data_IF_105022840750
#
_entry.id   IF_105022840750
#
_cell.length_a   1.000
_cell.length_b   1.000
_cell.length_c   1.000
_cell.angle_alpha   90.00
_cell.angle_beta   90.00
_cell.angle_gamma   90.00
#
_symmetry.space_group_name_H-M   'P 1'
#
loop_
_entity.id
_entity.type
_entity.pdbx_description
1 polymer ?
#
# COMPACT_ATOMS: atom_id res chain seq x y z
N UNK A 1 -3.50 -34.36 3.84
CA UNK A 1 -2.11 -33.97 3.33
C UNK A 1 -1.59 -32.51 3.05
N UNK A 2 -0.54 -32.38 4.55
CA UNK A 2 -0.12 -30.91 4.83
C UNK A 2 1.23 -31.23 4.09
N UNK A 3 1.33 -30.45 2.37
CA UNK A 3 2.38 -30.43 2.11
C UNK A 3 3.37 -28.77 2.66
N UNK A 4 4.38 -28.88 3.05
CA UNK A 4 5.11 -27.74 3.15
C UNK A 4 5.28 -26.95 2.41
N UNK A 5 5.32 -26.19 2.10
CA UNK A 5 5.26 -25.03 0.74
C UNK A 5 6.50 -24.13 0.92
N UNK A 6 7.92 -24.48 0.26
CA UNK A 6 8.70 -23.43 0.66
C UNK A 6 9.00 -22.68 -0.55
N UNK A 7 8.43 -21.20 0.33
CA UNK A 7 8.32 -20.36 -0.46
C UNK A 7 9.81 -19.47 -0.57
N UNK A 8 10.37 -19.26 -1.65
CA UNK A 8 11.17 -18.31 -2.06
C UNK A 8 11.03 -17.28 -1.79
N UNK A 9 11.74 -16.31 -1.57
CA UNK A 9 11.94 -14.82 -1.07
C UNK A 9 13.11 -14.53 -1.46
N UNK A 10 12.96 -12.99 -1.83
CA UNK A 10 14.27 -12.36 -2.43
C UNK A 10 13.78 -10.75 -1.71
N UNK A 11 14.62 -10.21 -0.89
CA UNK A 11 14.02 -8.72 -0.34
C UNK A 11 15.70 -7.48 -0.87
N UNK A 12 15.18 -6.43 -1.39
CA UNK A 12 15.78 -5.79 -2.13
C UNK A 12 15.29 -4.21 -1.03
N UNK A 13 16.61 -3.43 -0.99
CA UNK A 13 16.10 -2.30 -0.24
C UNK A 13 16.13 -1.02 -1.56
N UNK A 14 14.87 -0.52 -2.26
CA UNK A 14 14.59 0.38 -3.12
C UNK A 14 14.47 1.53 -2.28
N UNK A 15 15.60 2.69 -2.67
CA UNK A 15 15.32 4.34 -2.23
C UNK A 15 14.55 5.06 -3.56
N UNK A 16 13.52 5.57 -3.72
CA UNK A 16 13.36 5.68 -5.23
C UNK A 16 14.04 7.19 -5.76
N UNK A 17 14.84 8.00 -4.78
CA UNK A 17 15.15 9.21 -4.97
C UNK A 17 16.81 9.17 -5.86
N UNK A 18 17.57 7.46 -5.47
CA UNK A 18 18.50 7.27 -6.08
C UNK A 18 18.15 6.40 -7.77
N UNK A 19 16.40 6.31 -8.10
CA UNK A 19 16.00 6.20 -9.56
C UNK A 19 15.94 7.56 -10.36
N UNK A 20 16.26 7.24 -11.44
CA UNK A 20 15.23 8.56 -12.76
C UNK A 20 14.34 8.15 -12.83
N UNK A 21 13.36 9.46 -13.37
CA UNK A 21 11.55 8.93 -13.18
C UNK A 21 11.65 7.92 -14.34
N UNK A 22 11.85 7.30 -15.57
CA UNK A 22 11.27 5.80 -16.20
C UNK A 22 11.52 5.24 -15.15
N UNK A 23 13.33 4.76 -14.45
CA UNK A 23 13.31 3.59 -13.92
C UNK A 23 12.20 3.58 -12.62
N UNK A 24 11.98 4.73 -12.16
CA UNK A 24 10.97 4.07 -10.74
C UNK A 24 9.46 3.89 -11.61
N UNK A 25 8.85 4.22 -12.66
CA UNK A 25 8.11 3.76 -13.31
C UNK A 25 7.75 2.46 -13.78
N UNK A 26 9.12 1.99 -14.35
CA UNK A 26 9.41 0.70 -14.79
C UNK A 26 9.06 -0.32 -13.41
N UNK A 27 10.12 0.05 -12.65
CA UNK A 27 10.09 -0.66 -10.90
C UNK A 27 8.68 -0.91 -10.66
N UNK A 28 7.55 0.63 -10.27
CA UNK A 28 6.26 0.16 -10.14
C UNK A 28 5.47 -0.46 -11.28
N UNK A 29 5.20 -0.57 -11.88
CA UNK A 29 4.83 -1.29 -13.25
C UNK A 29 5.21 -2.57 -13.26
N UNK A 30 6.38 -2.98 -12.86
CA UNK A 30 6.81 -4.49 -12.46
C UNK A 30 5.70 -5.01 -11.06
N UNK A 31 5.62 -4.34 -10.25
CA UNK A 31 4.89 -4.39 -8.57
C UNK A 31 3.51 -5.21 -9.05
N UNK A 32 2.75 -6.30 -8.36
CA UNK A 32 1.89 -6.39 -8.93
C UNK A 32 0.59 -6.45 -7.28
N UNK A 33 1.40 -6.33 -6.12
CA UNK A 33 0.74 -5.66 -4.94
C UNK A 33 1.92 -4.84 -4.00
N UNK A 34 1.56 -4.13 -3.55
CA UNK A 34 1.91 -2.96 -3.06
C UNK A 34 1.36 -2.72 -1.73
N UNK A 35 2.28 -2.84 -0.56
CA UNK A 35 1.37 -3.26 0.68
C UNK A 35 2.26 -1.63 1.66
N UNK A 36 1.51 -0.87 2.09
CA UNK A 36 2.25 0.32 3.00
C UNK A 36 1.30 0.86 3.78
N UNK A 37 2.20 1.93 4.80
CA UNK A 37 1.12 2.58 5.91
C UNK A 37 0.38 3.54 5.29
N UNK A 38 -0.59 3.94 5.98
CA UNK A 38 -1.47 4.99 5.37
C UNK A 38 -0.83 6.11 5.86
N UNK A 39 -0.70 7.59 5.04
CA UNK A 39 0.28 8.67 5.27
C UNK A 39 1.82 8.31 5.17
N UNK A 40 1.71 7.02 4.47
CA UNK A 40 3.42 7.28 3.80
C UNK A 40 3.74 7.69 1.93
N UNK A 41 2.93 8.34 2.18
CA UNK A 41 2.70 8.72 -0.08
C UNK A 41 2.66 8.11 -0.78
N UNK A 42 2.04 7.31 -0.87
CA UNK A 42 1.89 5.86 -1.57
C UNK A 42 1.56 6.10 -3.22
N UNK A 43 1.51 7.57 -3.52
CA UNK A 43 0.99 8.13 -4.97
C UNK A 43 1.66 7.39 -5.86
N UNK A 44 2.96 6.75 -6.09
CA UNK A 44 4.07 5.86 -6.71
C UNK A 44 2.86 4.81 -7.42
N UNK A 45 1.89 4.15 -6.69
CA UNK A 45 0.82 3.63 -7.15
C UNK A 45 0.39 3.56 -8.50
N UNK A 46 0.11 5.29 -8.61
CA UNK A 46 -0.08 5.15 -10.45
C UNK A 46 0.48 4.79 -11.56
N UNK A 47 1.82 4.12 -11.20
CA UNK A 47 2.57 4.01 -12.27
C UNK A 47 2.45 2.22 -12.12
N UNK A 48 1.64 1.44 -11.42
CA UNK A 48 1.33 0.53 -11.13
C UNK A 48 0.33 -0.47 -12.60
N UNK A 49 0.57 -1.30 -13.20
CA UNK A 49 -0.48 -1.44 -14.11
C UNK A 49 -1.68 -2.07 -13.64
N UNK A 50 -2.89 -1.83 -14.56
CA UNK A 50 -3.99 -2.06 -14.17
C UNK A 50 -4.40 -3.47 -13.98
N UNK A 51 -5.21 -4.55 -13.21
CA UNK A 51 -5.24 -5.05 -12.12
C UNK A 51 -4.51 -5.68 -11.21
N UNK A 52 -3.25 -4.46 -10.77
CA UNK A 52 -2.51 -4.84 -9.83
C UNK A 52 -3.86 -4.18 -8.59
N UNK A 53 -2.67 -4.45 -7.19
CA UNK A 53 -3.32 -4.45 -5.66
C UNK A 53 -2.45 -3.57 -5.24
N UNK A 54 -3.17 -2.37 -4.16
CA UNK A 54 -2.44 -1.68 -3.20
C UNK A 54 -3.51 -2.34 -2.03
N UNK A 55 -2.58 -2.22 -0.56
CA UNK A 55 -3.10 -3.11 0.57
C UNK A 55 -2.47 -1.79 1.27
N UNK A 56 -3.58 -0.91 1.86
CA UNK A 56 -2.92 -0.01 2.61
C UNK A 56 -3.37 -0.51 4.28
N UNK A 57 -2.54 -0.32 5.06
CA UNK A 57 -2.61 -0.19 6.80
C UNK A 57 -2.36 0.93 7.11
N UNK A 58 -3.74 0.39 8.27
CA UNK A 58 -4.11 2.12 8.95
C UNK A 58 -4.11 1.35 10.35
N UNK A 59 -2.90 2.48 10.76
CA UNK A 59 -3.00 1.76 12.70
C UNK A 59 -3.92 3.01 13.50
N UNK A 60 -4.29 1.52 14.24
CA UNK A 60 -5.29 2.39 15.43
C UNK A 60 -4.58 3.37 16.16
N UNK A 61 -5.34 4.38 16.78
CA UNK A 61 -6.27 4.69 16.12
C UNK A 61 -6.52 5.90 15.06
N UNK A 62 -5.81 5.56 14.31
CA UNK A 62 -5.66 6.62 13.38
C UNK A 62 -6.91 6.77 12.47
N UNK A 63 -8.22 7.24 12.41
CA UNK A 63 -9.12 7.68 11.58
C UNK A 63 -10.33 7.24 11.91
N UNK A 64 -9.82 5.80 13.10
CA UNK A 64 -11.29 4.82 13.69
C UNK A 64 -11.12 3.93 13.00
N UNK A 65 -10.21 3.42 12.00
CA UNK A 65 -9.90 2.28 10.87
C UNK A 65 -11.24 2.30 10.45
N UNK A 66 -10.99 3.85 9.49
CA UNK A 66 -12.34 3.95 8.40
C UNK A 66 -10.81 4.99 7.52
N UNK A 67 -10.11 4.70 6.49
CA UNK A 67 -9.47 5.36 5.93
C UNK A 67 -9.96 6.79 5.63
N UNK A 68 -9.50 7.76 6.56
CA UNK A 68 -9.63 9.21 6.01
C UNK A 68 -10.03 9.61 4.86
N UNK A 69 -9.60 8.90 4.26
CA UNK A 69 -9.57 9.03 2.96
C UNK A 69 -11.24 9.60 1.85
N UNK A 70 -11.76 8.37 3.10
CA UNK A 70 -13.44 8.96 2.98
C UNK A 70 -14.26 10.14 3.16
N UNK A 71 -13.38 11.04 4.26
CA UNK A 71 -14.01 12.05 4.67
C UNK A 71 -13.84 13.63 2.82
N UNK A 72 -13.23 12.87 2.26
CA UNK A 72 -12.93 13.96 0.80
C UNK A 72 -14.24 13.96 -0.09
N UNK A 73 -15.05 13.08 0.10
CA UNK A 73 -16.13 12.26 -0.73
C UNK A 73 -15.62 11.99 -2.05
N UNK A 74 -16.33 10.79 -2.94
CA UNK A 74 -16.49 10.29 -4.09
C UNK A 74 -15.48 9.56 -4.09
N UNK A 75 -14.40 8.94 -2.79
CA UNK A 75 -13.93 7.62 -3.19
C UNK A 75 -12.27 7.78 -2.63
N UNK A 76 -11.90 8.68 -1.51
CA UNK A 76 -11.06 9.50 -0.88
C UNK A 76 -9.57 8.55 -1.23
N UNK A 77 -8.44 9.40 -0.89
CA UNK A 77 -6.78 9.67 -1.47
C UNK A 77 -6.80 8.56 -2.12
N UNK A 78 -6.25 7.14 -1.16
CA UNK A 78 -6.01 5.94 -1.94
C UNK A 78 -6.71 5.45 -2.42
N UNK A 79 -8.16 4.91 -1.92
CA UNK A 79 -9.17 4.20 -2.82
C UNK A 79 -9.41 4.61 -4.06
N UNK A 80 -10.07 6.30 -4.25
CA UNK A 80 -9.97 6.59 -5.41
C UNK A 80 -8.66 7.00 -6.23
N UNK A 81 -7.66 6.96 -6.34
CA UNK A 81 -6.52 7.22 -6.62
C UNK A 81 -6.33 5.83 -7.36
N UNK A 82 -6.68 4.72 -6.61
CA UNK A 82 -6.59 3.12 -6.84
C UNK A 82 -7.74 2.91 -8.04
N UNK A 83 -8.72 2.76 -8.33
CA UNK A 83 -10.23 3.29 -8.90
C UNK A 83 -9.69 3.44 -10.35
N UNK A 84 -9.22 4.70 -10.17
CA UNK A 84 -9.23 5.52 -10.86
C UNK A 84 -7.48 4.91 -11.92
N UNK A 85 -6.53 4.52 -11.39
CA UNK A 85 -5.75 3.31 -12.06
C UNK A 85 -6.12 1.88 -12.62
N UNK A 86 -7.19 1.75 -11.93
CA UNK A 86 -7.72 0.79 -12.46
C UNK A 86 -7.01 -0.41 -11.60
N UNK A 87 -6.48 -0.07 -10.41
CA UNK A 87 -5.97 -1.14 -9.42
C UNK A 87 -7.01 -1.31 -7.90
N UNK A 88 -6.52 -2.44 -7.46
CA UNK A 88 -7.87 -2.93 -6.61
C UNK A 88 -6.79 -2.32 -5.32
N UNK A 89 -8.17 -1.61 -3.98
CA UNK A 89 -7.49 -1.03 -2.64
C UNK A 89 -7.78 -2.28 -1.61
N UNK A 90 -7.42 -2.41 -0.49
CA UNK A 90 -7.76 -3.29 0.43
C UNK A 90 -7.43 -2.00 1.29
N UNK A 91 -8.56 -1.33 2.30
CA UNK A 91 -7.68 -1.34 3.77
C UNK A 91 -7.52 -1.86 4.62
N UNK A 92 -6.34 -2.10 5.22
CA UNK A 92 -6.33 -3.15 6.78
C UNK A 92 -6.22 -2.31 7.95
N UNK A 93 -7.41 -2.83 8.73
CA UNK A 93 -7.25 -1.61 10.09
C UNK A 93 -6.18 -2.52 11.32
N UNK A 94 -5.57 -1.70 11.54
CA UNK A 94 -4.85 -2.83 12.45
C UNK A 94 -5.53 -2.92 13.98
N UNK A 95 -5.75 -3.64 14.76
CA UNK A 95 -6.36 -3.65 15.91
C UNK A 95 -6.01 -3.11 16.63
N UNK A 96 -6.48 -2.62 18.10
CA UNK A 96 -6.02 -1.97 19.05
C UNK A 96 -5.00 -2.70 20.30
N UNK A 97 -5.24 -3.92 20.38
CA UNK A 97 -4.64 -4.48 20.81
C UNK A 97 -3.48 -5.25 20.24
N UNK A 98 -3.13 -4.62 18.72
CA UNK A 98 -1.80 -5.14 18.14
C UNK A 98 -0.98 -3.92 17.88
N UNK A 99 -1.12 -2.66 18.38
CA UNK A 99 -0.32 -1.62 18.36
C UNK A 99 0.26 -1.40 19.50
N UNK A 100 1.69 -1.24 19.53
CA UNK A 100 2.37 -1.23 20.60
C UNK A 100 2.86 0.24 20.23
N UNK A 101 2.70 1.12 20.83
CA UNK A 101 3.54 2.60 20.85
C UNK A 101 4.80 2.43 21.19
N UNK A 102 5.87 2.97 20.13
CA UNK A 102 6.87 3.49 21.05
C UNK A 102 6.82 4.44 22.01
N UNK A 103 7.13 4.87 23.23
CA UNK A 103 7.47 5.67 24.22
C UNK A 103 8.12 6.69 24.08
N UNK A 104 7.31 7.88 23.52
CA UNK A 104 8.61 8.92 23.04
C UNK A 104 9.79 9.68 23.84
#
# INVERSE_FOLDING_TARGET
>A
IRSNQHVRSSMENVTFEHLDVPSTIRYMASVHIFVSVHGAGMTNMFFMNPGSAVVEIIPFPLCNCRSPDYFYGVGGYYHGSAVAQGIKHYPYCVPAEHVKWHKR
#
